data_IF_015694448749
#
_entry.id   IF_015694448749
#
_cell.length_a   1.000
_cell.length_b   1.000
_cell.length_c   1.000
_cell.angle_alpha   90.00
_cell.angle_beta   90.00
_cell.angle_gamma   90.00
#
_symmetry.space_group_name_H-M   'P 1'
#
loop_
_entity.id
_entity.type
_entity.pdbx_description
1 polymer ?
#
# COMPACT_ATOMS: atom_id res chain seq x y z
N UNK A 1 -13.33 23.72 29.02
CA UNK A 1 -13.89 22.71 27.59
C UNK A 1 -15.19 22.33 27.97
N UNK A 2 -16.58 22.31 26.86
CA UNK A 2 -17.40 21.28 27.42
C UNK A 2 -17.27 20.01 26.88
N UNK A 3 -18.18 18.80 27.41
CA UNK A 3 -17.84 17.62 27.12
C UNK A 3 -17.92 17.46 25.63
N UNK A 4 -18.72 18.53 24.49
CA UNK A 4 -18.94 17.75 23.50
C UNK A 4 -17.81 18.17 22.96
N UNK A 5 -17.21 19.81 22.71
CA UNK A 5 -16.08 20.11 22.56
C UNK A 5 -14.54 18.97 22.62
N UNK A 6 -14.58 18.59 23.84
CA UNK A 6 -13.68 17.35 23.78
C UNK A 6 -13.96 16.17 22.99
N UNK A 7 -15.05 15.90 22.43
CA UNK A 7 -15.45 14.43 21.91
C UNK A 7 -15.12 14.71 20.92
N UNK A 8 -15.45 16.21 20.13
CA UNK A 8 -15.30 16.83 18.72
C UNK A 8 -13.90 16.41 18.69
N UNK A 9 -13.11 17.07 19.37
CA UNK A 9 -11.76 17.10 19.37
C UNK A 9 -10.85 15.67 19.03
N UNK A 10 -11.51 14.84 19.87
CA UNK A 10 -10.61 13.20 19.86
C UNK A 10 -11.01 12.58 18.29
N UNK A 11 -12.35 13.21 18.02
CA UNK A 11 -12.56 12.41 16.54
C UNK A 11 -12.04 13.00 15.45
N UNK A 12 -11.50 14.47 15.80
CA UNK A 12 -10.81 15.22 14.44
C UNK A 12 -9.20 14.68 14.71
N UNK A 13 -9.11 14.75 15.92
CA UNK A 13 -7.64 14.28 16.15
C UNK A 13 -7.75 12.84 15.58
N UNK A 14 -7.94 11.71 15.55
CA UNK A 14 -8.16 10.12 15.35
C UNK A 14 -8.41 10.43 13.81
N UNK A 15 -9.18 11.39 13.30
CA UNK A 15 -8.99 11.42 11.72
C UNK A 15 -8.37 11.67 11.03
N UNK A 16 -7.66 13.02 11.50
CA UNK A 16 -6.43 13.14 11.35
C UNK A 16 -5.02 12.28 11.29
N UNK A 17 -4.57 11.34 12.18
CA UNK A 17 -3.79 10.39 12.26
C UNK A 17 -4.17 8.90 11.44
N UNK A 18 -5.67 8.97 11.32
CA UNK A 18 -5.98 7.34 10.44
C UNK A 18 -5.27 7.39 9.31
N UNK A 19 -4.64 8.30 8.40
CA UNK A 19 -4.72 8.29 7.07
C UNK A 19 -2.59 7.33 7.39
N UNK A 20 -2.50 8.11 8.39
CA UNK A 20 -0.98 7.21 8.93
C UNK A 20 -0.88 5.87 9.64
N UNK A 21 -2.24 6.05 10.02
CA UNK A 21 -2.43 4.43 10.72
C UNK A 21 -2.50 3.47 9.74
N UNK A 22 -3.01 3.67 8.24
CA UNK A 22 -3.79 3.23 7.24
C UNK A 22 -2.57 2.47 6.71
N UNK A 23 -1.50 3.38 6.78
CA UNK A 23 -0.18 3.34 5.65
C UNK A 23 0.87 2.21 6.50
N UNK A 24 1.00 3.06 7.52
CA UNK A 24 1.20 2.41 8.78
C UNK A 24 0.73 0.67 8.79
N UNK A 25 0.14 0.25 8.97
CA UNK A 25 -1.15 -1.20 8.86
C UNK A 25 -0.36 -1.46 7.92
N UNK A 26 -0.67 -0.89 6.15
CA UNK A 26 -0.32 -1.64 5.34
C UNK A 26 1.62 -2.17 5.20
N UNK A 27 2.18 -0.93 5.84
CA UNK A 27 3.90 -1.06 5.97
C UNK A 27 3.85 -2.46 6.71
N UNK A 28 3.38 -2.39 7.76
CA UNK A 28 3.84 -3.57 8.86
C UNK A 28 3.57 -4.96 7.86
N UNK A 29 1.87 -5.36 7.45
CA UNK A 29 1.59 -6.41 6.39
C UNK A 29 2.22 -6.69 5.08
N UNK A 30 2.86 -5.52 4.60
CA UNK A 30 2.68 -5.35 3.30
C UNK A 30 4.46 -5.82 3.24
N UNK A 31 5.19 -4.71 4.00
CA UNK A 31 6.75 -4.05 3.70
C UNK A 31 7.26 -5.26 4.64
N UNK A 32 6.80 -5.25 5.83
CA UNK A 32 7.78 -5.67 6.85
C UNK A 32 7.65 -7.03 7.02
N UNK A 33 6.43 -7.62 6.04
CA UNK A 33 6.64 -9.57 5.96
C UNK A 33 7.15 -9.57 4.81
N UNK A 34 8.20 -10.61 5.25
CA UNK A 34 8.96 -11.10 4.06
C UNK A 34 8.53 -11.88 2.99
N UNK A 35 7.62 -12.60 3.23
CA UNK A 35 6.42 -13.71 2.28
C UNK A 35 5.36 -12.79 1.57
N UNK A 36 4.91 -11.95 2.09
CA UNK A 36 3.72 -10.68 1.60
C UNK A 36 4.38 -9.93 0.23
N UNK A 37 5.46 -9.56 1.14
CA UNK A 37 6.41 -8.78 -0.26
C UNK A 37 7.18 -9.32 -1.07
N UNK A 38 7.07 -10.49 -1.23
CA UNK A 38 8.10 -11.57 -2.05
C UNK A 38 6.95 -11.95 -2.61
N UNK A 39 5.50 -11.94 -2.35
CA UNK A 39 4.28 -12.38 -3.10
C UNK A 39 4.12 -11.51 -4.01
N UNK A 40 3.97 -10.15 -3.80
CA UNK A 40 4.19 -8.75 -4.85
C UNK A 40 4.51 -9.42 -6.00
N UNK A 41 5.94 -9.64 -5.84
CA UNK A 41 6.27 -10.64 -7.48
C UNK A 41 5.76 -10.85 -8.05
N UNK A 42 4.93 -11.86 -7.54
CA UNK A 42 4.09 -12.67 -8.96
C UNK A 42 2.71 -11.95 -9.12
N UNK A 43 2.18 -11.01 -8.40
CA UNK A 43 1.33 -9.91 -8.64
C UNK A 43 2.41 -9.15 -10.05
N UNK A 44 3.17 -8.37 -9.53
CA UNK A 44 4.10 -7.52 -10.76
C UNK A 44 4.34 -8.00 -11.90
N UNK A 45 4.96 -9.65 -11.91
CA UNK A 45 5.06 -10.05 -13.24
C UNK A 45 4.25 -11.03 -13.68
N UNK A 46 3.10 -11.03 -13.35
CA UNK A 46 1.84 -11.10 -14.36
C UNK A 46 1.24 -9.99 -15.27
N UNK A 47 2.05 -8.66 -14.95
CA UNK A 47 1.80 -7.45 -15.58
C UNK A 47 2.72 -7.35 -16.78
N UNK A 48 2.60 -7.40 -17.84
CA UNK A 48 3.30 -7.53 -19.28
C UNK A 48 4.21 -6.49 -19.25
N UNK A 49 3.06 -5.15 -19.19
CA UNK A 49 4.31 -3.96 -18.81
C UNK A 49 5.60 -3.67 -17.65
N UNK A 50 5.37 -4.84 -16.77
CA UNK A 50 6.53 -4.63 -15.63
C UNK A 50 7.36 -5.70 -16.42
N UNK A 51 6.83 -6.58 -17.16
CA UNK A 51 7.93 -7.85 -17.32
C UNK A 51 8.79 -7.05 -18.91
N UNK A 52 8.20 -6.51 -19.43
CA UNK A 52 8.93 -5.09 -20.54
C UNK A 52 9.70 -4.49 -20.01
N UNK A 53 8.95 -3.67 -19.12
CA UNK A 53 10.64 -2.96 -18.44
C UNK A 53 11.23 -2.96 -17.78
N UNK A 54 10.96 -4.37 -17.16
CA UNK A 54 12.51 -4.86 -16.56
C UNK A 54 13.53 -5.24 -17.41
N UNK A 55 13.24 -6.15 -18.64
CA UNK A 55 13.80 -6.29 -19.63
C UNK A 55 14.45 -5.05 -20.44
N UNK A 56 14.05 -3.96 -20.70
CA UNK A 56 14.41 -2.42 -20.96
C UNK A 56 15.52 -2.36 -20.42
N UNK A 57 15.52 -2.64 -18.62
CA UNK A 57 16.33 -1.60 -17.84
C UNK A 57 17.71 -2.71 -17.45
N UNK A 58 17.74 -4.37 -17.99
CA UNK A 58 18.32 -5.17 -18.44
C UNK A 58 19.48 -4.74 -19.45
N UNK A 59 18.71 -4.15 -20.74
CA UNK A 59 19.03 -4.33 -21.79
C UNK A 59 20.08 -2.82 -22.02
N UNK A 60 19.74 -2.27 -20.98
CA UNK A 60 20.10 -0.71 -21.05
C UNK A 60 21.38 -0.84 -20.16
N UNK A 61 21.45 -1.88 -18.70
CA UNK A 61 22.47 -1.94 -18.34
C UNK A 61 23.51 -2.53 -19.39
N UNK A 62 23.26 -3.67 -19.52
CA UNK A 62 24.02 -4.51 -20.41
C UNK A 62 24.92 -3.68 -21.49
N UNK A 63 23.86 -2.56 -21.90
CA UNK A 63 24.60 -1.96 -23.14
C UNK A 63 25.66 -0.70 -22.98
N UNK A 64 25.42 -0.21 -21.41
CA UNK A 64 26.23 0.38 -20.50
C UNK A 64 27.80 -0.04 -20.52
N UNK A 65 27.71 -1.98 -20.20
CA UNK A 65 28.69 -2.36 -19.51
C UNK A 65 29.60 -3.25 -21.23
N UNK A 66 28.64 -3.32 -22.06
CA UNK A 66 29.34 -4.04 -23.27
C UNK A 66 28.39 -3.95 -24.68
N UNK A 67 29.00 -2.94 -25.44
CA UNK A 67 28.22 -2.34 -26.73
C UNK A 67 27.56 -3.67 -27.44
N UNK A 68 25.86 -3.17 -27.53
CA UNK A 68 24.84 -4.36 -27.96
C UNK A 68 24.76 -4.08 -29.35
N UNK A 69 25.13 -4.97 -30.29
CA UNK A 69 24.58 -4.65 -31.80
C UNK A 69 23.15 -4.29 -31.73
N UNK A 70 22.74 -2.94 -32.25
CA UNK A 70 21.05 -2.42 -32.06
C UNK A 70 20.37 -3.75 -32.85
N UNK A 71 20.71 -4.26 -34.07
CA UNK A 71 19.74 -5.62 -34.18
C UNK A 71 19.46 -6.52 -33.49
N UNK A 72 20.09 -6.46 -31.92
CA UNK A 72 20.37 -8.13 -31.33
C UNK A 72 19.13 -7.59 -30.07
N UNK A 73 19.41 -5.98 -29.95
CA UNK A 73 18.70 -5.33 -28.52
C UNK A 73 16.61 -5.89 -28.46
N UNK A 74 16.19 -6.02 -29.36
CA UNK A 74 14.92 -6.53 -29.49
C UNK A 74 14.57 -7.87 -29.36
N UNK A 75 15.93 -8.76 -29.82
CA UNK A 75 15.94 -10.02 -29.36
C UNK A 75 15.79 -10.20 -28.14
N UNK A 76 16.57 -9.69 -27.54
CA UNK A 76 17.10 -9.58 -26.11
C UNK A 76 16.40 -9.52 -25.48
N UNK A 77 15.42 -8.50 -25.26
CA UNK A 77 14.37 -7.75 -24.69
C UNK A 77 13.10 -8.92 -24.79
N UNK A 78 12.70 -9.48 -25.76
CA UNK A 78 11.97 -10.64 -26.01
C UNK A 78 12.40 -11.94 -25.39
N UNK A 79 13.70 -12.22 -25.34
CA UNK A 79 13.82 -13.23 -24.71
C UNK A 79 14.00 -13.24 -22.89
N UNK A 80 14.34 -11.89 -22.56
CA UNK A 80 14.50 -11.61 -21.27
C UNK A 80 13.05 -11.62 -20.42
N UNK A 81 12.09 -11.04 -21.74
CA UNK A 81 10.51 -10.47 -21.37
C UNK A 81 9.71 -11.99 -21.81
N UNK A 82 10.19 -12.42 -21.83
CA UNK A 82 9.50 -14.22 -21.78
C UNK A 82 9.61 -14.99 -21.18
N UNK A 83 11.17 -15.14 -20.54
CA UNK A 83 11.81 -15.62 -19.50
C UNK A 83 11.37 -15.64 -18.67
N UNK A 84 10.70 -14.15 -18.12
CA UNK A 84 10.29 -13.41 -16.25
C UNK A 84 8.94 -14.11 -16.66
N UNK A 85 8.25 -14.68 -17.68
CA UNK A 85 7.22 -15.47 -17.79
C UNK A 85 7.15 -16.94 -17.13
N UNK A 86 8.00 -17.57 -16.90
CA UNK A 86 8.42 -18.93 -16.93
C UNK A 86 8.34 -19.25 -15.16
N UNK A 87 7.84 -20.20 -14.29
CA UNK A 87 7.70 -20.59 -13.24
C UNK A 87 9.30 -20.58 -12.89
N UNK A 88 10.24 -20.88 -13.34
CA UNK A 88 11.85 -20.95 -13.22
C UNK A 88 12.20 -19.68 -12.49
N UNK A 89 12.02 -18.41 -13.38
CA UNK A 89 12.47 -16.99 -13.09
C UNK A 89 11.29 -16.81 -11.88
N UNK A 90 9.84 -16.65 -12.22
CA UNK A 90 9.08 -16.46 -10.88
C UNK A 90 9.94 -16.41 -10.10
N UNK A 91 10.15 -17.92 -9.38
CA UNK A 91 11.34 -18.09 -8.27
C UNK A 91 12.35 -17.48 -7.71
N UNK A 92 13.35 -17.58 -9.14
CA UNK A 92 14.55 -16.82 -8.88
C UNK A 92 14.27 -15.28 -8.67
N UNK A 93 13.25 -14.63 -9.21
CA UNK A 93 12.91 -13.06 -8.86
C UNK A 93 12.45 -13.27 -7.63
N UNK A 94 11.43 -13.58 -7.18
CA UNK A 94 10.63 -13.58 -6.06
C UNK A 94 12.12 -13.69 -4.51
N UNK A 95 13.05 -14.76 -5.26
CA UNK A 95 14.68 -14.80 -3.80
C UNK A 95 15.47 -13.68 -4.02
N UNK A 96 15.10 -13.05 -4.89
CA UNK A 96 16.08 -11.32 -5.78
C UNK A 96 15.66 -10.31 -4.42
N UNK A 97 14.27 -10.39 -4.98
CA UNK A 97 13.36 -9.50 -3.64
C UNK A 97 13.21 -9.69 -2.28
N UNK A 98 13.67 -10.81 -2.24
CA UNK A 98 13.61 -11.44 -0.44
C UNK A 98 15.19 -10.73 -0.38
N UNK A 99 16.08 -10.94 -0.92
CA UNK A 99 17.69 -9.79 -0.57
C UNK A 99 17.20 -8.33 -0.31
N UNK A 100 16.20 -7.82 -1.79
CA UNK A 100 15.95 -6.13 -1.50
C UNK A 100 14.96 -5.93 -0.15
N UNK A 101 14.30 -7.09 0.15
CA UNK A 101 13.42 -6.66 1.76
C UNK A 101 14.58 -6.70 2.89
N UNK A 102 15.60 -7.66 2.92
CA UNK A 102 16.34 -7.81 3.55
C UNK A 102 17.13 -6.59 3.69
N UNK A 103 17.80 -5.69 2.00
CA UNK A 103 18.38 -4.56 2.50
C UNK A 103 17.48 -3.50 3.29
N UNK A 104 16.23 -3.50 2.43
CA UNK A 104 15.42 -2.92 3.40
C UNK A 104 14.97 -2.40 4.63
N UNK A 105 15.06 -3.33 5.21
CA UNK A 105 15.04 -3.59 6.64
C UNK A 105 16.24 -3.61 7.37
N UNK A 106 17.68 -3.98 6.78
CA UNK A 106 18.34 -3.30 7.23
C UNK A 106 19.27 -1.99 7.11
N UNK A 107 20.46 -1.36 8.00
CA UNK A 107 20.50 0.01 7.78
C UNK A 107 21.72 0.08 6.51
N UNK A 108 21.53 -0.21 5.44
CA UNK A 108 22.01 -0.75 4.47
C UNK A 108 21.76 0.75 3.57
N UNK A 109 22.98 1.50 2.95
CA UNK A 109 22.72 2.21 2.60
C UNK A 109 21.86 2.80 1.08
N UNK A 110 22.00 1.65 0.32
CA UNK A 110 21.95 1.32 -0.95
C UNK A 110 20.91 0.01 -0.97
N UNK A 111 20.09 0.12 -2.09
CA UNK A 111 19.20 -1.28 -2.22
C UNK A 111 19.54 -1.91 -3.49
N UNK A 112 20.10 -2.93 -3.77
CA UNK A 112 20.40 -3.07 -4.96
C UNK A 112 19.90 -4.17 -5.35
N UNK A 113 19.33 -5.05 -6.64
CA UNK A 113 18.37 -6.18 -6.98
C UNK A 113 19.96 -7.15 -8.05
N UNK A 114 19.64 -7.66 -7.46
CA UNK A 114 21.00 -8.90 -7.67
C UNK A 114 20.44 -9.39 -9.23
N UNK A 115 20.42 -9.00 -10.26
CA UNK A 115 19.82 -9.80 -11.52
C UNK A 115 20.44 -11.01 -12.14
N UNK A 116 22.29 -11.15 -11.61
CA UNK A 116 22.36 -12.22 -12.30
C UNK A 116 22.02 -13.63 -12.20
N UNK A 117 21.47 -13.94 -11.77
CA UNK A 117 20.75 -15.41 -10.99
C UNK A 117 19.61 -14.96 -12.52
N UNK A 118 19.02 -14.39 -12.47
CA UNK A 118 18.21 -14.13 -13.56
C UNK A 118 18.34 -14.14 -15.05
N UNK A 119 19.34 -13.59 -15.42
CA UNK A 119 20.38 -13.92 -16.40
C UNK A 119 21.41 -15.19 -16.65
N UNK A 120 21.99 -15.84 -15.80
CA UNK A 120 21.99 -16.98 -16.04
C UNK A 120 21.10 -17.85 -16.12
N UNK A 121 20.05 -17.81 -15.64
CA UNK A 121 18.80 -18.77 -16.32
C UNK A 121 18.12 -18.36 -17.71
N UNK A 122 18.11 -16.92 -18.17
CA UNK A 122 17.84 -16.70 -19.45
C UNK A 122 18.89 -17.35 -20.51
N UNK A 123 20.08 -16.84 -20.34
CA UNK A 123 21.25 -17.98 -20.95
C UNK A 123 21.14 -19.50 -20.88
N UNK A 124 20.42 -20.04 -19.90
CA UNK A 124 20.70 -21.91 -20.43
C UNK A 124 19.10 -22.03 -20.79
N UNK A 125 18.09 -21.14 -21.01
CA UNK A 125 16.76 -21.17 -21.87
C UNK A 125 16.92 -20.87 -23.12
N UNK A 126 17.60 -20.02 -23.49
CA UNK A 126 17.91 -19.22 -24.95
C UNK A 126 19.39 -19.14 -25.30
N UNK A 127 19.72 -19.99 -25.95
CA UNK A 127 20.98 -20.06 -26.93
C UNK A 127 21.49 -18.60 -27.54
N UNK A 128 19.99 -17.72 -27.96
CA UNK A 128 20.63 -16.93 -29.35
C UNK A 128 21.33 -15.47 -27.81
N UNK A 129 20.20 -15.20 -26.35
CA UNK A 129 20.81 -14.69 -24.79
C UNK A 129 22.05 -14.85 -24.62
N UNK A 130 22.26 -16.30 -24.72
CA UNK A 130 23.38 -17.05 -24.24
C UNK A 130 24.65 -16.16 -25.09
N UNK A 131 24.47 -16.17 -26.37
CA UNK A 131 25.66 -15.69 -27.47
C UNK A 131 25.49 -14.20 -26.91
N UNK A 132 24.17 -13.64 -27.64
CA UNK A 132 24.60 -12.15 -27.08
C UNK A 132 25.52 -11.58 -25.56
N UNK A 133 25.25 -11.95 -24.49
CA UNK A 133 25.45 -11.76 -23.33
C UNK A 133 26.77 -12.46 -23.33
N UNK A 134 26.88 -13.70 -23.95
CA UNK A 134 28.32 -14.37 -23.54
C UNK A 134 28.55 -14.84 -21.88
N UNK A 135 30.08 -14.43 -21.52
CA UNK A 135 30.10 -14.34 -20.06
C UNK A 135 29.74 -13.49 -19.13
N UNK A 136 29.31 -12.40 -19.66
CA UNK A 136 29.26 -11.34 -18.61
C UNK A 136 28.51 -11.23 -17.39
N UNK A 137 29.19 -10.65 -16.58
CA UNK A 137 28.47 -10.92 -15.02
C UNK A 137 28.57 -9.40 -15.28
N UNK A 138 26.84 -9.33 -14.50
CA UNK A 138 26.01 -7.72 -14.33
C UNK A 138 26.59 -7.71 -13.02
N UNK A 139 26.80 -6.77 -12.62
CA UNK A 139 26.63 -6.08 -11.20
C UNK A 139 25.53 -5.61 -10.80
N UNK A 140 25.01 -5.59 -9.64
CA UNK A 140 23.78 -5.86 -8.79
C UNK A 140 22.94 -3.95 -9.50
N UNK A 141 21.90 -4.30 -10.02
CA UNK A 141 21.42 -3.13 -10.40
C UNK A 141 21.11 -2.06 -9.09
N UNK A 142 21.21 -0.83 -8.95
CA UNK A 142 20.82 0.14 -7.93
C UNK A 142 19.56 0.42 -7.81
N UNK A 143 18.55 0.35 -7.02
CA UNK A 143 16.75 0.70 -7.19
C UNK A 143 17.10 2.22 -6.65
N UNK A 144 17.88 2.40 -5.26
CA UNK A 144 17.28 3.45 -4.57
C UNK A 144 18.96 3.68 -3.68
N UNK A 145 18.90 4.88 -3.54
CA UNK A 145 19.87 4.86 -2.73
C UNK A 145 19.66 6.08 -1.16
N UNK A 146 19.57 5.54 -0.11
CA UNK A 146 19.09 6.50 0.93
C UNK A 146 19.32 8.08 0.76
N UNK A 147 20.55 8.85 0.04
CA UNK A 147 20.71 10.00 0.11
C UNK A 147 19.53 10.25 -1.21
N UNK A 148 18.84 9.45 -2.15
CA UNK A 148 18.20 10.11 -3.53
C UNK A 148 16.90 10.40 -2.59
N UNK A 149 16.44 9.45 -1.76
CA UNK A 149 15.21 8.99 -1.34
C UNK A 149 14.98 9.20 0.26
N UNK A 150 15.53 10.15 0.58
CA UNK A 150 15.55 10.17 2.37
C UNK A 150 14.39 9.61 3.11
N UNK A 151 13.17 10.61 2.12
CA UNK A 151 11.87 10.27 2.91
C UNK A 151 12.00 8.71 2.62
N UNK A 152 11.93 8.17 1.79
CA UNK A 152 11.58 6.29 1.76
C UNK A 152 12.52 5.64 3.23
N UNK A 153 13.49 6.11 3.46
CA UNK A 153 14.36 5.37 4.57
C UNK A 153 13.81 5.65 6.13
N UNK A 154 13.62 7.07 6.04
CA UNK A 154 12.75 7.77 7.14
C UNK A 154 11.25 7.27 7.59
N UNK A 155 10.63 6.35 6.39
CA UNK A 155 9.29 6.06 6.71
C UNK A 155 9.71 4.83 7.18
N UNK A 156 10.87 3.90 6.51
CA UNK A 156 10.89 2.52 6.66
C UNK A 156 11.12 2.75 8.79
N UNK A 157 12.19 3.38 8.86
CA UNK A 157 12.54 3.56 9.74
C UNK A 157 11.68 4.30 11.11
N UNK A 158 10.71 5.10 10.65
CA UNK A 158 9.50 5.96 10.97
C UNK A 158 8.46 4.75 11.09
N UNK A 159 8.42 3.95 10.52
CA UNK A 159 6.83 3.03 9.85
C UNK A 159 7.09 2.23 11.45
N UNK A 160 8.48 1.44 11.26
CA UNK A 160 8.77 0.45 12.83
C UNK A 160 7.92 0.62 13.82
N UNK A 161 8.71 2.36 14.19
CA UNK A 161 8.11 2.69 15.24
C UNK A 161 6.46 3.05 15.38
N UNK A 162 6.11 3.93 14.61
CA UNK A 162 5.17 4.70 14.24
C UNK A 162 3.56 3.79 14.10
N UNK A 163 4.22 2.69 12.93
CA UNK A 163 2.98 1.45 12.26
C UNK A 163 2.41 0.78 13.46
N UNK A 164 2.89 0.62 14.71
CA UNK A 164 2.31 -0.05 16.17
C UNK A 164 1.57 0.94 16.78
N UNK A 165 2.16 1.66 16.61
CA UNK A 165 1.93 3.05 17.93
C UNK A 165 0.46 3.87 17.13
N UNK A 166 0.87 4.14 16.23
CA UNK A 166 -0.20 4.90 15.34
C UNK A 166 -2.04 5.02 15.06
N UNK A 167 -2.09 3.21 15.00
CA UNK A 167 -3.37 2.63 15.30
C UNK A 167 -3.90 2.46 16.64
N UNK A 168 -2.82 2.04 17.50
CA UNK A 168 -3.30 1.69 18.34
C UNK A 168 -4.18 3.23 19.39
N UNK A 169 -2.90 4.19 19.03
CA UNK A 169 -3.39 5.77 19.50
C UNK A 169 -4.99 5.91 18.53
N UNK A 170 -4.97 5.56 17.25
CA UNK A 170 -6.35 5.98 16.62
C UNK A 170 -7.52 5.28 17.36
N UNK A 171 -7.10 4.07 18.21
CA UNK A 171 -8.05 3.65 18.39
C UNK A 171 -8.32 3.46 20.19
N UNK A 172 -7.12 4.45 20.77
CA UNK A 172 -7.89 5.00 22.18
C UNK A 172 -8.52 6.18 22.35
N UNK A 173 -8.19 7.21 20.93
CA UNK A 173 -8.90 8.64 20.85
C UNK A 173 -10.21 8.06 20.51
N UNK A 174 -10.90 7.24 19.64
CA UNK A 174 -11.87 6.78 19.27
C UNK A 174 -12.24 6.08 20.31
N UNK A 175 -11.69 5.16 21.43
CA UNK A 175 -13.00 4.73 22.28
C UNK A 175 -12.98 6.03 23.25
N UNK A 176 -11.87 6.92 23.62
CA UNK A 176 -11.73 7.96 24.33
C UNK A 176 -13.20 8.38 24.34
N UNK A 177 -13.41 9.02 22.61
CA UNK A 177 -14.19 9.96 22.00
C UNK A 177 -15.55 9.13 22.39
N UNK A 178 -15.99 8.04 22.36
CA UNK A 178 -17.00 7.06 23.08
C UNK A 178 -17.52 6.82 24.43
N UNK A 179 -16.49 6.68 25.02
CA UNK A 179 -16.43 6.93 26.64
C UNK A 179 -16.85 8.42 27.27
N UNK A 180 -16.46 9.08 26.79
CA UNK A 180 -16.82 10.46 27.07
C UNK A 180 -18.35 11.47 26.61
N UNK A 181 -18.57 10.64 25.87
CA UNK A 181 -20.04 11.54 25.00
C UNK A 181 -20.89 10.80 26.16
N UNK A 182 -22.29 11.95 26.34
CA UNK A 182 -23.33 11.59 27.09
C UNK A 182 -24.32 10.08 26.32
N UNK A 183 -23.60 10.40 25.04
CA UNK A 183 -24.59 9.35 24.03
C UNK A 183 -23.78 8.32 23.17
N UNK A 184 -23.05 7.67 24.18
CA UNK A 184 -22.28 6.54 23.73
C UNK A 184 -22.29 5.63 22.17
N UNK A 185 -23.78 5.35 21.97
CA UNK A 185 -24.12 4.86 20.89
C UNK A 185 -24.16 5.41 19.48
N UNK A 186 -24.26 6.90 19.27
CA UNK A 186 -24.76 7.88 18.79
C UNK A 186 -23.29 8.12 18.29
N UNK A 187 -22.40 8.90 19.50
CA UNK A 187 -21.00 9.01 19.44
C UNK A 187 -20.21 7.56 18.19
N UNK A 188 -20.56 6.70 18.88
CA UNK A 188 -19.95 5.48 18.07
C UNK A 188 -20.11 5.54 16.71
N UNK A 189 -21.37 5.62 16.35
CA UNK A 189 -22.19 6.02 14.71
C UNK A 189 -21.10 7.26 14.07
N UNK A 190 -21.04 8.23 14.65
CA UNK A 190 -20.15 9.17 14.33
C UNK A 190 -18.85 9.06 14.06
N UNK A 191 -17.91 8.08 15.23
CA UNK A 191 -16.46 7.54 15.16
C UNK A 191 -16.72 6.81 13.59
N UNK A 192 -17.59 5.95 13.48
CA UNK A 192 -18.19 5.20 12.39
C UNK A 192 -17.75 6.01 11.08
N UNK A 193 -18.50 6.96 11.12
CA UNK A 193 -18.49 8.40 9.89
C UNK A 193 -17.36 8.37 9.58
N UNK A 194 -16.50 9.06 10.75
CA UNK A 194 -15.68 9.48 10.29
C UNK A 194 -14.52 8.69 9.83
N UNK A 195 -14.26 7.42 10.44
CA UNK A 195 -13.32 6.70 9.92
C UNK A 195 -13.77 5.98 8.87
N UNK A 196 -14.98 5.62 8.04
CA UNK A 196 -15.11 5.89 6.89
C UNK A 196 -14.93 6.56 5.61
N UNK A 197 -15.53 7.96 6.02
CA UNK A 197 -15.30 8.96 5.46
C UNK A 197 -13.62 9.50 5.12
N UNK A 198 -13.07 9.44 6.38
CA UNK A 198 -11.69 9.55 5.87
C UNK A 198 -10.65 8.80 5.02
N UNK A 199 -11.24 7.59 5.43
CA UNK A 199 -10.35 6.16 4.59
C UNK A 199 -10.45 6.35 3.17
N UNK A 200 -12.16 6.83 2.91
CA UNK A 200 -12.29 6.92 1.29
C UNK A 200 -11.80 8.46 0.62
N UNK A 201 -11.91 9.29 1.69
CA UNK A 201 -11.15 10.14 1.44
C UNK A 201 -9.65 10.17 1.01
N UNK A 202 -8.80 9.45 1.79
CA UNK A 202 -7.54 8.74 1.73
C UNK A 202 -7.28 8.35 0.18
N UNK A 203 -8.93 6.98 0.01
CA UNK A 203 -8.26 6.54 -1.53
C UNK A 203 -8.11 7.24 -2.55
N UNK A 204 -9.11 8.40 -2.65
CA UNK A 204 -9.49 9.25 -3.32
C UNK A 204 -7.77 10.17 -3.68
N UNK A 205 -6.95 10.52 -2.67
CA UNK A 205 -6.13 10.98 -2.70
C UNK A 205 -4.69 9.88 -3.11
N UNK A 206 -4.88 8.83 -2.48
CA UNK A 206 -3.78 7.64 -3.43
C UNK A 206 -4.13 7.76 -4.94
N UNK A 207 -5.66 7.57 -5.56
CA UNK A 207 -5.80 8.09 -6.59
C UNK A 207 -4.91 9.33 -7.54
N UNK A 208 -5.01 10.46 -7.05
CA UNK A 208 -4.84 11.57 -7.38
C UNK A 208 -2.98 11.62 -7.74
N UNK A 209 -2.42 10.62 -6.57
CA UNK A 209 -0.87 11.20 -6.53
C UNK A 209 -0.57 10.03 -7.35
N UNK A 210 -0.91 8.66 -8.08
CA UNK A 210 -0.71 8.12 -9.00
C UNK A 210 -0.72 9.26 -10.16
N UNK A 211 -1.61 10.22 -10.45
CA UNK A 211 -1.61 11.48 -11.80
C UNK A 211 -0.40 12.09 -11.28
N UNK A 212 0.14 12.59 -10.37
CA UNK A 212 0.41 13.60 -10.02
C UNK A 212 2.13 12.79 -10.03
N UNK A 213 2.68 12.06 -9.52
CA UNK A 213 3.90 11.11 -9.36
C UNK A 213 4.18 10.96 -11.41
N UNK A 214 3.18 10.15 -11.78
CA UNK A 214 3.47 10.06 -13.18
C UNK A 214 3.52 10.69 -14.29
N UNK A 215 3.45 12.12 -13.93
CA UNK A 215 3.80 13.28 -14.56
C UNK A 215 4.72 13.93 -14.28
N UNK A 216 5.76 13.53 -13.32
CA UNK A 216 6.81 13.84 -12.84
C UNK A 216 7.88 12.64 -13.04
N UNK A 217 7.35 12.11 -13.57
CA UNK A 217 8.42 10.56 -14.17
C UNK A 217 9.48 11.20 -15.12
N UNK A 218 10.87 11.11 -15.43
CA UNK A 218 11.42 11.00 -16.51
C UNK A 218 11.38 9.85 -17.45
N UNK A 219 10.95 10.62 -18.10
CA UNK A 219 10.75 9.78 -20.09
C UNK A 219 11.43 8.46 -19.84
N UNK A 220 12.20 8.15 -19.47
CA UNK A 220 13.28 6.73 -18.98
C UNK A 220 12.51 5.67 -18.77
N UNK A 221 11.54 6.12 -17.72
CA UNK A 221 10.68 4.98 -16.82
C UNK A 221 9.40 4.44 -17.53
N UNK A 222 9.89 3.42 -18.02
CA UNK A 222 8.58 3.07 -18.65
C UNK A 222 7.27 3.28 -18.21
N UNK A 223 6.60 4.39 -18.75
CA UNK A 223 5.22 4.78 -17.79
C UNK A 223 3.93 3.56 -17.17
N UNK A 224 4.03 2.58 -18.67
CA UNK A 224 3.55 1.58 -18.12
C UNK A 224 3.60 0.96 -17.16
N UNK A 225 4.55 0.46 -17.07
CA UNK A 225 5.92 -0.38 -15.97
C UNK A 225 5.32 0.36 -14.61
N UNK A 226 5.27 1.66 -14.50
CA UNK A 226 4.88 2.37 -13.65
C UNK A 226 3.44 2.01 -13.11
N UNK A 227 2.96 2.39 -13.91
CA UNK A 227 1.64 2.58 -13.41
C UNK A 227 1.12 1.13 -13.50
N UNK A 228 1.45 -0.08 -13.75
CA UNK A 228 1.07 -1.34 -13.88
C UNK A 228 2.07 -1.71 -11.84
N UNK A 229 3.18 -1.20 -12.27
CA UNK A 229 3.88 -1.54 -10.40
C UNK A 229 3.06 -1.03 -9.44
N UNK A 230 2.59 0.57 -9.76
CA UNK A 230 1.43 1.66 -9.00
C UNK A 230 0.26 0.29 -8.77
N UNK A 231 -0.31 0.22 -9.65
CA UNK A 231 -1.66 -0.43 -9.25
C UNK A 231 -1.77 -1.62 -8.79
N UNK A 232 -0.15 -2.66 -8.75
CA UNK A 232 -0.33 -3.43 -7.68
C UNK A 232 -0.43 -2.91 -6.21
N UNK A 233 0.51 -2.29 -5.84
CA UNK A 233 0.93 -1.57 -4.51
C UNK A 233 -0.65 -0.94 -4.28
N UNK A 234 -1.33 -0.10 -5.28
CA UNK A 234 -2.16 0.41 -4.67
C UNK A 234 -3.28 -0.44 -4.47
N UNK A 235 -3.84 -1.42 -5.16
CA UNK A 235 -4.76 -2.64 -5.25
C UNK A 235 -4.12 -3.10 -3.62
N UNK A 236 -3.39 -3.55 -3.54
CA UNK A 236 -3.11 -4.09 -2.29
C UNK A 236 -3.34 -3.28 -1.02
N UNK A 237 -3.18 -1.79 -1.04
CA UNK A 237 -3.73 -1.10 0.45
C UNK A 237 -5.22 -0.55 0.33
N UNK A 238 -5.70 -0.37 -1.06
CA UNK A 238 -7.11 -0.15 -1.38
C UNK A 238 -7.92 -1.53 -0.85
N UNK A 239 -7.51 -2.84 -0.79
CA UNK A 239 -8.26 -4.16 -0.29
C UNK A 239 -8.34 -3.89 1.18
N UNK A 240 -6.97 -3.58 1.65
CA UNK A 240 -6.95 -3.38 3.20
C UNK A 240 -7.82 -2.51 4.02
N UNK A 241 -7.62 -0.93 3.24
CA UNK A 241 -8.48 0.02 2.93
C UNK A 241 -10.19 0.09 3.08
N UNK A 242 -10.62 -0.59 2.09
CA UNK A 242 -11.92 -0.88 1.71
C UNK A 242 -12.96 -2.10 2.87
N UNK A 243 -11.53 -3.04 3.90
CA UNK A 243 -11.88 -3.84 4.98
C UNK A 243 -12.46 -2.53 6.06
N UNK A 244 -11.69 -2.01 6.22
CA UNK A 244 -12.03 -0.49 7.42
C UNK A 244 -12.98 -0.13 7.15
N UNK A 245 -13.33 0.55 5.84
CA UNK A 245 -14.22 1.11 5.61
C UNK A 245 -15.64 0.73 5.54
N UNK A 246 -15.70 -0.92 5.15
CA UNK A 246 -16.60 -1.88 5.28
C UNK A 246 -16.82 -1.74 6.72
N UNK A 247 -15.80 -2.18 7.79
CA UNK A 247 -16.38 -2.02 8.95
C UNK A 247 -16.66 -0.76 9.73
N UNK A 248 -15.94 0.36 9.60
CA UNK A 248 -16.60 1.17 9.87
C UNK A 248 -17.94 1.76 9.67
N UNK A 249 -18.46 1.10 8.65
CA UNK A 249 -19.83 1.32 7.88
C UNK A 249 -20.91 0.61 8.81
N UNK A 250 -20.87 -0.73 8.80
CA UNK A 250 -21.30 -1.59 10.04
C UNK A 250 -21.09 -0.47 10.99
N UNK A 251 -19.89 -0.39 12.03
CA UNK A 251 -20.26 0.11 13.29
C UNK A 251 -21.40 1.64 13.15
N UNK A 252 -20.80 2.44 12.30
CA UNK A 252 -21.72 3.98 12.10
C UNK A 252 -23.28 3.45 11.83
N UNK A 253 -24.03 2.35 10.91
CA UNK A 253 -25.17 2.37 11.24
C UNK A 253 -25.43 1.70 12.78
N UNK A 254 -24.68 0.45 13.26
CA UNK A 254 -25.46 -0.22 14.32
C UNK A 254 -25.47 0.97 15.67
N UNK A 255 -24.49 1.81 15.67
CA UNK A 255 -24.17 3.16 16.50
C UNK A 255 -25.65 4.15 16.26
N UNK A 256 -25.94 4.38 15.11
CA UNK A 256 -27.26 5.15 15.25
C UNK A 256 -28.57 4.30 15.24
N UNK A 257 -28.84 3.24 14.65
CA UNK A 257 -29.74 2.23 14.92
C UNK A 257 -30.15 1.73 15.89
N UNK A 258 -28.94 1.93 16.98
CA UNK A 258 -29.39 1.39 18.76
C UNK A 258 -29.31 2.73 19.64
N UNK A 259 -29.16 3.75 18.93
CA UNK A 259 -29.51 4.91 19.69
C UNK A 259 -30.96 5.16 18.84
N UNK A 260 -31.70 4.82 17.65
CA UNK A 260 -32.78 5.47 17.59
C UNK A 260 -33.65 4.77 18.24
N UNK A 261 -33.11 3.27 18.50
CA UNK A 261 -34.60 1.62 19.37
C UNK A 261 -34.49 2.58 20.67
N UNK A 262 -33.48 2.73 21.27
CA UNK A 262 -33.32 3.21 23.08
C UNK A 262 -34.21 4.32 22.96
N UNK A 263 -33.87 5.13 22.23
CA UNK A 263 -34.66 7.10 22.20
C UNK A 263 -36.72 6.56 22.35
N UNK A 264 -36.66 5.46 21.26
CA UNK A 264 -38.02 5.02 21.14
C UNK A 264 -38.94 4.28 22.31
N UNK A 265 -37.58 3.65 23.11
CA UNK A 265 -38.16 2.29 23.80
C UNK A 265 -38.13 3.38 25.28
N UNK A 266 -37.23 4.44 25.46
CA UNK A 266 -37.38 5.27 26.13
C UNK A 266 -38.62 6.47 26.77
N UNK A 267 -38.96 6.85 25.38
CA UNK A 267 -40.37 7.70 25.97
C UNK A 267 -41.35 7.22 26.87
N UNK A 268 -41.46 7.91 27.64
CA UNK A 268 -42.46 7.97 28.89
C UNK A 268 -43.80 7.42 27.97
N UNK A 269 -44.65 7.00 27.90
CA UNK A 269 -45.76 7.05 27.54
C UNK A 269 -46.44 8.01 27.98
N UNK A 270 -46.86 9.26 26.94
CA UNK A 270 -47.60 10.44 27.25
C UNK A 270 -48.97 10.10 28.08
N UNK A 271 -48.75 10.53 29.30
CA UNK A 271 -50.11 10.46 30.16
C UNK A 271 -51.38 10.41 29.17
N UNK A 272 -52.26 9.17 28.88
CA UNK A 272 -53.32 9.55 28.34
C UNK A 272 -54.29 10.45 29.21
N UNK A 273 -54.43 11.76 28.35
CA UNK A 273 -55.41 12.67 29.61
C UNK A 273 -56.80 11.88 29.14
N UNK A 274 -57.41 11.76 30.69
CA UNK A 274 -58.19 11.22 30.81
C UNK A 274 -58.96 12.73 30.68
N UNK A 275 -59.92 12.70 29.73
CA UNK A 275 -60.89 13.88 29.81
C UNK A 275 -61.95 13.65 30.54
N UNK A 276 -61.94 14.16 32.19
CA UNK A 276 -62.76 13.77 32.59
C UNK A 276 -64.04 14.99 32.20
N UNK A 277 -64.98 14.10 30.98
CA UNK A 277 -65.96 15.29 31.04
C UNK A 277 -67.01 15.24 32.18
N UNK A 278 -67.34 16.22 32.83
CA UNK A 278 -68.15 16.37 34.36
C UNK A 278 -69.05 17.12 33.31
N UNK A 279 -70.34 16.43 33.57
CA UNK A 279 -71.96 17.38 33.10
C UNK A 279 -71.88 18.57 33.92
#
# INVERSE_FOLDING_TARGET
>A
MSRSSLVTLLLVAAGLLLPFALVGLWTQQVLLDRERFTNLSDDLLDHEAVRRGIADAVVTEVGRTQPLPAASEPTIRAGIAGALDTPAYRAVFKQSLGGVHDQLTSDEDTITLDVQPGVNLARAQNPQVARALGGTQLPPIVIARRSQVPILWGAVDGAQRVALITPLVVLVLLALAVATSERRWRALGIAGTVVAGVSLLFLGLMALAKQLVGRGLDPFVARDAFDAAWDVIARSLANTTLIIVLGALVVAVGGFVVDQILRVALRPDAPSGLSSAHA
#
